data_IF_025719189844
#
_entry.id   IF_025719189844
#
_cell.length_a   1.000
_cell.length_b   1.000
_cell.length_c   1.000
_cell.angle_alpha   90.00
_cell.angle_beta   90.00
_cell.angle_gamma   90.00
#
_symmetry.space_group_name_H-M   'P 1'
#
loop_
_entity.id
_entity.type
_entity.pdbx_description
1 polymer ?
#
# COMPACT_ATOMS: atom_id res chain seq x y z
N UNK A 1 -10.20 -54.57 36.95
CA UNK A 1 -11.10 -53.65 35.84
C UNK A 1 -10.38 -52.05 36.29
N UNK A 2 -9.43 -51.64 35.75
CA UNK A 2 -8.76 -50.45 35.69
C UNK A 2 -7.86 -49.41 34.59
N UNK A 3 -8.54 -50.58 33.32
CA UNK A 3 -7.71 -50.26 32.05
C UNK A 3 -8.55 -49.43 31.45
N UNK A 4 -9.99 -49.42 31.84
CA UNK A 4 -10.71 -48.38 30.11
C UNK A 4 -10.65 -47.06 30.86
N UNK A 5 -10.45 -46.13 32.04
CA UNK A 5 -10.49 -45.09 32.54
C UNK A 5 -9.15 -44.19 32.05
N UNK A 6 -7.60 -44.61 31.93
CA UNK A 6 -7.14 -44.11 30.59
C UNK A 6 -6.71 -43.72 29.38
N UNK A 7 -7.99 -44.54 29.21
CA UNK A 7 -7.24 -44.60 27.51
C UNK A 7 -8.56 -43.38 27.48
N UNK A 8 -9.81 -43.39 27.90
CA UNK A 8 -11.22 -42.66 27.74
C UNK A 8 -10.45 -40.96 28.14
N UNK A 9 -9.70 -40.42 29.11
CA UNK A 9 -8.81 -39.50 29.68
C UNK A 9 -8.19 -39.45 28.25
N UNK A 10 -7.22 -40.29 27.35
CA UNK A 10 -5.79 -39.73 26.69
C UNK A 10 -7.23 -39.60 25.60
N UNK A 11 -7.71 -40.05 25.32
CA UNK A 11 -9.14 -39.68 23.73
C UNK A 11 -9.74 -38.21 24.02
N UNK A 12 -10.15 -37.73 24.96
CA UNK A 12 -10.79 -36.56 25.34
C UNK A 12 -9.35 -35.79 25.33
N UNK A 13 -8.39 -35.66 25.79
CA UNK A 13 -7.15 -34.80 25.56
C UNK A 13 -6.66 -34.69 23.90
N UNK A 14 -6.89 -35.86 23.26
CA UNK A 14 -6.44 -35.62 21.65
C UNK A 14 -7.32 -34.97 21.26
N UNK A 15 -9.18 -34.90 21.44
CA UNK A 15 -9.75 -34.22 21.16
C UNK A 15 -10.10 -32.89 21.00
N UNK A 16 -9.34 -32.51 22.51
CA UNK A 16 -9.23 -31.26 22.76
C UNK A 16 -8.86 -30.52 22.11
N UNK A 17 -7.23 -31.50 22.16
CA UNK A 17 -6.04 -30.80 21.14
C UNK A 17 -6.48 -30.94 19.70
N UNK A 18 -7.04 -31.19 19.17
CA UNK A 18 -7.11 -31.41 17.54
C UNK A 18 -8.53 -30.13 17.53
N UNK A 19 -9.39 -30.22 18.92
CA UNK A 19 -10.53 -29.03 18.45
C UNK A 19 -9.48 -27.43 18.56
N UNK A 20 -8.90 -27.58 19.97
CA UNK A 20 -7.59 -26.38 19.61
C UNK A 20 -7.05 -25.85 18.47
N UNK A 21 -6.26 -26.96 17.46
CA UNK A 21 -5.96 -26.27 16.74
C UNK A 21 -6.53 -26.32 15.40
N UNK A 22 -7.78 -26.85 14.60
CA UNK A 22 -8.72 -26.45 14.30
C UNK A 22 -9.44 -24.59 14.78
N UNK A 23 -9.81 -24.48 16.22
CA UNK A 23 -10.03 -23.16 16.20
C UNK A 23 -9.12 -22.45 16.35
N UNK A 24 -7.57 -22.93 15.92
CA UNK A 24 -6.79 -21.27 15.78
C UNK A 24 -6.29 -20.77 14.01
N UNK A 25 -6.68 -22.88 13.43
CA UNK A 25 -6.92 -22.08 11.95
C UNK A 25 -8.19 -21.65 11.41
N UNK A 26 -9.25 -21.38 12.17
CA UNK A 26 -10.27 -20.59 11.74
C UNK A 26 -10.01 -19.32 11.84
N UNK A 27 -8.99 -18.60 13.10
CA UNK A 27 -8.88 -17.95 13.75
C UNK A 27 -7.87 -16.94 12.47
N UNK A 28 -7.19 -17.74 12.03
CA UNK A 28 -6.34 -17.22 11.17
C UNK A 28 -6.75 -16.68 9.97
N UNK A 29 -8.32 -17.58 9.14
CA UNK A 29 -8.97 -17.16 8.08
C UNK A 29 -10.02 -15.74 8.64
N UNK A 30 -10.02 -15.58 9.73
CA UNK A 30 -11.03 -14.31 10.09
C UNK A 30 -9.99 -12.71 10.13
N UNK A 31 -9.03 -13.04 10.10
CA UNK A 31 -8.24 -11.42 10.36
C UNK A 31 -8.02 -11.51 8.78
N UNK A 32 -8.83 -11.63 7.47
CA UNK A 32 -9.04 -11.33 6.50
C UNK A 32 -10.12 -10.20 6.17
N UNK A 33 -11.02 -9.91 7.38
CA UNK A 33 -12.16 -9.04 7.52
C UNK A 33 -11.67 -8.07 7.92
N UNK A 34 -12.29 -6.87 7.14
CA UNK A 34 -11.21 -5.07 7.90
C UNK A 34 -12.25 -4.72 9.02
N UNK A 35 -13.33 -5.75 10.00
CA UNK A 35 -13.90 -4.81 10.81
C UNK A 35 -13.87 -5.62 11.89
N UNK A 36 -12.99 -5.47 12.82
CA UNK A 36 -13.20 -6.76 13.75
C UNK A 36 -12.38 -5.11 15.00
N UNK A 37 -12.32 -4.21 14.79
CA UNK A 37 -11.85 -2.86 16.26
C UNK A 37 -12.30 -3.45 17.76
N UNK A 38 -11.77 -4.08 18.87
CA UNK A 38 -11.84 -3.66 19.82
C UNK A 38 -11.85 -5.16 20.93
N UNK A 39 -11.11 -6.19 20.63
CA UNK A 39 -10.87 -7.22 21.38
C UNK A 39 -8.80 -7.81 21.71
N UNK A 40 -8.54 -6.49 22.01
CA UNK A 40 -7.28 -6.46 22.56
C UNK A 40 -6.94 -7.01 24.28
N UNK A 41 -8.54 -7.16 24.54
CA UNK A 41 -8.37 -7.56 26.32
C UNK A 41 -8.57 -9.51 26.17
N UNK A 42 -9.24 -9.74 25.23
CA UNK A 42 -9.63 -11.28 25.40
C UNK A 42 -8.14 -12.01 24.99
N UNK A 43 -7.16 -11.90 23.74
CA UNK A 43 -6.01 -12.29 24.48
C UNK A 43 -4.97 -12.44 25.26
N UNK A 44 -4.99 -11.51 25.71
CA UNK A 44 -4.28 -10.79 27.31
C UNK A 44 -4.75 -11.78 28.32
N UNK A 45 -5.64 -12.15 28.31
CA UNK A 45 -6.43 -13.27 29.10
C UNK A 45 -6.12 -14.55 28.79
N UNK A 46 -5.73 -14.83 27.65
CA UNK A 46 -5.88 -16.62 27.20
C UNK A 46 -4.26 -16.67 27.26
N UNK A 47 -3.21 -15.97 27.54
CA UNK A 47 -2.04 -16.42 27.81
C UNK A 47 -1.94 -16.59 29.03
N UNK A 48 -2.16 -15.67 30.06
CA UNK A 48 -2.41 -15.88 30.98
C UNK A 48 -3.54 -17.01 31.75
N UNK A 49 -4.43 -17.23 31.57
CA UNK A 49 -4.97 -18.89 31.95
C UNK A 49 -4.37 -19.86 31.53
N UNK A 50 -3.15 -19.80 30.28
CA UNK A 50 -1.96 -20.73 30.60
C UNK A 50 -0.69 -21.03 31.62
N UNK A 51 -0.66 -19.59 31.97
CA UNK A 51 0.82 -19.93 33.21
C UNK A 51 -0.16 -20.39 34.70
N UNK A 52 -1.21 -20.24 34.70
CA UNK A 52 -1.97 -20.43 36.01
C UNK A 52 -1.98 -21.94 35.99
N UNK A 53 -2.76 -22.41 34.84
CA UNK A 53 -2.85 -24.23 34.86
C UNK A 53 -1.16 -25.02 34.79
N UNK A 54 -0.37 -24.59 34.41
CA UNK A 54 0.96 -24.78 34.23
C UNK A 54 1.53 -25.16 36.11
N UNK A 55 1.16 -23.91 37.16
CA UNK A 55 1.93 -24.32 38.36
C UNK A 55 1.08 -25.42 38.75
N UNK A 56 -0.06 -25.89 39.02
CA UNK A 56 -0.54 -26.82 39.17
C UNK A 56 -0.30 -28.09 38.65
N UNK A 57 0.45 -27.95 37.57
CA UNK A 57 1.31 -29.44 37.09
C UNK A 57 2.36 -29.31 37.18
N UNK A 58 3.23 -28.18 37.69
CA UNK A 58 4.55 -28.38 38.16
C UNK A 58 4.48 -29.02 39.60
N UNK A 59 3.48 -28.48 40.73
CA UNK A 59 2.95 -29.42 41.62
C UNK A 59 2.77 -30.71 41.75
N UNK A 60 2.29 -31.32 40.73
CA UNK A 60 2.22 -32.52 40.50
C UNK A 60 3.82 -33.32 40.26
N UNK A 61 4.41 -33.07 38.95
CA UNK A 61 5.58 -33.51 39.23
C UNK A 61 6.92 -33.19 40.06
N UNK A 62 6.57 -32.47 41.16
CA UNK A 62 7.30 -32.40 42.34
C UNK A 62 6.73 -33.79 43.36
N UNK A 63 5.51 -34.30 43.51
CA UNK A 63 5.74 -35.18 44.09
C UNK A 63 6.05 -36.68 43.42
N UNK A 64 6.19 -36.83 42.20
CA UNK A 64 7.10 -37.96 41.66
C UNK A 64 8.45 -37.35 41.07
N UNK A 65 9.57 -38.12 41.99
CA UNK A 65 10.97 -38.16 41.03
C UNK A 65 11.34 -38.61 40.31
N UNK A 66 10.98 -37.88 39.11
CA UNK A 66 10.65 -37.94 37.74
C UNK A 66 11.50 -37.08 36.92
N UNK A 67 12.67 -36.76 37.21
CA UNK A 67 13.35 -35.80 36.34
C UNK A 67 13.60 -36.07 35.20
N UNK A 68 13.69 -37.22 34.63
CA UNK A 68 13.83 -37.57 33.53
C UNK A 68 12.57 -37.08 32.41
N UNK A 69 11.27 -37.57 33.04
CA UNK A 69 10.22 -36.80 32.02
C UNK A 69 9.66 -35.39 32.17
N UNK A 70 10.53 -34.89 33.30
CA UNK A 70 10.61 -33.17 32.98
C UNK A 70 11.33 -32.81 32.07
N UNK A 71 12.08 -33.17 31.27
CA UNK A 71 13.10 -32.59 30.31
C UNK A 71 12.40 -32.99 28.49
N UNK A 72 11.41 -34.36 28.68
CA UNK A 72 10.78 -34.76 28.18
C UNK A 72 9.55 -33.39 27.53
N UNK A 73 9.01 -33.08 28.64
CA UNK A 73 8.15 -31.76 28.52
C UNK A 73 8.59 -30.69 28.57
N UNK A 74 9.90 -30.00 28.99
CA UNK A 74 10.04 -28.86 28.34
C UNK A 74 9.87 -28.11 27.31
N UNK A 75 10.04 -29.19 26.25
CA UNK A 75 10.16 -28.30 24.31
C UNK A 75 8.62 -28.01 24.48
N UNK A 76 7.87 -29.15 25.00
CA UNK A 76 5.79 -29.06 24.55
C UNK A 76 5.50 -27.84 25.79
N UNK A 77 6.15 -27.76 26.46
CA UNK A 77 5.75 -26.09 27.69
C UNK A 77 6.23 -24.96 27.29
N UNK A 78 7.29 -24.77 26.13
CA UNK A 78 8.12 -23.82 25.16
C UNK A 78 7.31 -23.11 24.15
N UNK A 79 6.52 -24.45 23.66
CA UNK A 79 5.60 -23.92 22.12
C UNK A 79 4.38 -22.91 22.34
N UNK A 80 3.88 -23.25 23.46
CA UNK A 80 2.74 -21.93 23.32
C UNK A 80 3.06 -20.49 24.00
N UNK A 81 4.94 -20.28 24.45
CA UNK A 81 5.72 -19.18 24.45
C UNK A 81 6.00 -19.03 23.25
N UNK A 82 5.41 -19.31 22.12
CA UNK A 82 6.01 -19.10 21.00
C UNK A 82 4.51 -17.88 20.18
N UNK A 83 3.83 -18.11 20.80
CA UNK A 83 2.36 -17.58 19.85
C UNK A 83 2.06 -16.54 20.23
N UNK A 84 2.68 -15.99 21.37
CA UNK A 84 1.47 -14.45 21.07
C UNK A 84 2.37 -13.37 20.26
N UNK A 85 1.95 -13.46 18.84
CA UNK A 85 1.56 -12.48 17.77
C UNK A 85 1.57 -11.23 18.35
N UNK A 86 2.50 -10.71 18.88
CA UNK A 86 1.87 -9.12 19.68
C UNK A 86 1.74 -8.33 18.19
N UNK A 87 0.69 -7.89 17.99
CA UNK A 87 -0.26 -6.96 16.81
C UNK A 87 0.08 -5.64 17.46
N UNK A 88 1.26 -4.88 16.74
CA UNK A 88 0.61 -3.60 16.77
C UNK A 88 -0.80 -2.53 16.22
N UNK A 89 -1.37 -2.06 16.75
CA UNK A 89 -2.33 -1.41 16.33
C UNK A 89 -2.03 0.30 16.30
N UNK A 90 -1.96 0.64 14.82
CA UNK A 90 -1.90 1.83 14.86
C UNK A 90 -3.30 3.06 15.02
N UNK A 91 -3.53 3.80 14.84
CA UNK A 91 -4.50 4.43 15.25
C UNK A 91 -4.48 5.94 14.73
N UNK A 92 -4.64 6.67 13.25
CA UNK A 92 -4.49 8.17 13.67
C UNK A 92 -5.33 8.82 13.97
N UNK A 93 -4.96 10.00 14.33
CA UNK A 93 -6.22 10.85 15.05
C UNK A 93 -6.91 11.75 13.99
N UNK A 94 -6.69 11.56 12.97
CA UNK A 94 -6.82 12.50 12.03
C UNK A 94 -6.90 11.56 10.61
N UNK A 95 -7.44 12.56 9.42
CA UNK A 95 -7.66 11.99 8.61
C UNK A 95 -6.05 11.34 7.73
N UNK A 96 -5.91 10.65 6.94
CA UNK A 96 -5.08 10.61 5.97
C UNK A 96 -5.12 11.55 4.54
N UNK A 97 -4.56 12.96 4.79
CA UNK A 97 -4.38 13.46 3.62
C UNK A 97 -3.37 12.88 2.89
N UNK A 98 -3.70 12.84 1.45
CA UNK A 98 -3.10 12.32 0.68
C UNK A 98 -3.55 13.83 -0.71
N UNK A 99 -2.47 13.45 -1.73
CA UNK A 99 -2.79 14.36 -3.10
C UNK A 99 -3.00 13.41 -4.38
N UNK A 100 -3.70 14.05 -5.38
CA UNK A 100 -3.56 13.37 -6.56
C UNK A 100 -2.70 14.18 -7.46
N UNK A 101 -2.03 13.27 -8.23
CA UNK A 101 -0.88 13.61 -9.36
C UNK A 101 -1.57 14.13 -9.82
N UNK A 102 -0.83 15.24 -10.77
CA UNK A 102 -0.78 16.34 -12.18
C UNK A 102 -0.05 16.57 -12.67
N UNK A 103 -0.34 17.12 -13.79
CA UNK A 103 0.73 17.57 -14.69
C UNK A 103 1.31 18.47 -14.45
N UNK A 104 2.49 19.14 -14.82
CA UNK A 104 3.24 20.42 -14.97
C UNK A 104 4.47 20.45 -15.76
N UNK A 105 4.91 21.52 -16.57
CA UNK A 105 5.93 21.06 -17.39
C UNK A 105 7.12 22.27 -16.97
N UNK A 106 7.20 22.83 -15.58
CA UNK A 106 7.93 23.44 -15.34
C UNK A 106 8.35 23.31 -13.57
N UNK A 107 8.57 21.55 -13.98
CA UNK A 107 9.14 21.17 -12.95
C UNK A 107 8.46 21.01 -11.49
N UNK A 108 7.06 21.11 -11.17
CA UNK A 108 6.16 21.24 -10.14
C UNK A 108 5.96 22.86 -9.27
N UNK A 109 6.45 23.67 -9.92
CA UNK A 109 6.44 25.45 -10.06
C UNK A 109 4.97 25.55 -9.66
N UNK A 110 4.78 24.71 -10.96
CA UNK A 110 2.95 25.28 -11.53
C UNK A 110 2.10 23.80 -12.04
N UNK A 111 0.59 23.84 -11.48
CA UNK A 111 0.57 22.67 -11.73
C UNK A 111 -0.66 23.10 -13.02
N UNK A 112 -0.57 22.04 -14.10
CA UNK A 112 -1.57 22.40 -14.88
C UNK A 112 -2.87 21.83 -14.83
N UNK A 113 -4.08 23.36 -14.43
CA UNK A 113 -5.43 23.07 -14.54
C UNK A 113 -6.17 23.63 -15.39
N UNK A 114 -5.74 23.67 -16.34
CA UNK A 114 -6.46 24.35 -17.79
C UNK A 114 -6.07 24.11 -18.67
N UNK A 115 -6.97 24.06 -20.30
CA UNK A 115 -6.55 23.73 -21.50
C UNK A 115 -5.03 24.26 -21.98
N UNK A 116 -5.80 26.12 -21.27
CA UNK A 116 -4.80 27.01 -21.81
C UNK A 116 -2.84 26.69 -21.03
N UNK A 117 -3.18 26.02 -19.59
CA UNK A 117 -2.11 25.95 -19.26
C UNK A 117 -1.30 24.58 -19.75
N UNK A 118 -2.22 24.04 -20.82
CA UNK A 118 -1.62 22.51 -21.11
C UNK A 118 -1.14 22.71 -22.88
N UNK A 119 -2.21 23.75 -23.50
CA UNK A 119 -2.16 23.87 -24.90
C UNK A 119 -1.30 25.53 -24.78
N UNK A 120 -0.12 25.76 -24.76
CA UNK A 120 -0.06 26.88 -24.66
C UNK A 120 1.35 26.82 -25.53
N UNK A 121 1.25 27.79 -26.70
CA UNK A 121 2.59 28.10 -27.46
C UNK A 121 3.39 28.94 -26.89
N UNK A 122 5.31 28.74 -26.78
CA UNK A 122 5.91 29.79 -26.44
C UNK A 122 6.78 30.53 -28.05
N UNK A 123 6.36 31.68 -28.61
CA UNK A 123 7.76 32.04 -29.46
C UNK A 123 9.06 31.86 -28.57
N UNK A 124 9.92 31.84 -29.63
CA UNK A 124 11.45 32.44 -29.23
C UNK A 124 11.85 33.62 -28.45
N UNK A 125 10.77 34.39 -28.79
CA UNK A 125 10.81 35.77 -28.30
C UNK A 125 10.25 36.13 -26.71
N UNK A 126 9.47 34.83 -26.07
CA UNK A 126 9.03 34.17 -25.48
C UNK A 126 7.21 35.02 -25.07
N UNK A 127 7.13 34.92 -26.46
CA UNK A 127 5.47 35.67 -26.34
C UNK A 127 4.95 34.10 -26.27
N UNK A 128 3.68 34.34 -25.60
CA UNK A 128 3.17 33.19 -24.99
C UNK A 128 1.55 33.17 -25.63
N UNK A 129 0.79 32.24 -26.71
CA UNK A 129 -0.48 32.33 -26.81
C UNK A 129 -1.00 31.14 -26.31
N UNK A 130 -2.19 30.84 -25.78
CA UNK A 130 -3.09 30.42 -25.57
C UNK A 130 -4.59 30.03 -26.46
N UNK A 131 -4.90 28.64 -26.55
CA UNK A 131 -6.19 28.38 -27.16
C UNK A 131 -7.31 30.12 -26.96
N UNK A 132 -7.36 30.00 -25.92
CA UNK A 132 -7.97 31.20 -25.32
C UNK A 132 -7.47 33.02 -25.65
N UNK A 133 -6.73 33.31 -26.34
CA UNK A 133 -6.14 34.39 -26.52
C UNK A 133 -5.14 34.53 -27.73
N UNK A 134 -5.71 33.23 -28.76
CA UNK A 134 -5.06 33.16 -29.70
C UNK A 134 -5.38 34.06 -30.46
N UNK A 135 -5.03 35.07 -31.37
CA UNK A 135 -5.56 36.15 -32.21
C UNK A 135 -5.64 35.50 -33.76
N UNK A 136 -5.15 34.55 -34.26
CA UNK A 136 -4.64 34.34 -35.65
C UNK A 136 -6.23 33.47 -36.26
N UNK A 137 -5.83 33.94 -37.56
CA UNK A 137 -6.90 33.30 -38.28
C UNK A 137 -6.46 32.60 -39.67
N UNK A 138 -7.00 32.29 -40.41
CA UNK A 138 -6.69 31.62 -42.05
C UNK A 138 -6.16 33.16 -42.44
N UNK A 139 -6.59 34.29 -42.68
CA UNK A 139 -5.70 35.28 -43.22
C UNK A 139 -4.72 36.09 -42.51
N UNK A 140 -5.04 35.84 -41.02
CA UNK A 140 -3.95 36.45 -39.88
C UNK A 140 -3.14 35.61 -39.57
N UNK A 141 -2.24 34.61 -39.72
CA UNK A 141 -1.25 33.86 -39.16
C UNK A 141 -0.26 34.22 -38.05
N UNK A 142 0.02 34.21 -36.94
CA UNK A 142 0.93 33.90 -36.07
C UNK A 142 2.33 34.38 -37.16
N UNK A 143 2.38 35.76 -37.05
CA UNK A 143 3.91 35.86 -37.22
C UNK A 143 5.05 35.44 -36.97
N UNK A 144 6.02 34.45 -37.00
CA UNK A 144 7.71 34.58 -36.02
C UNK A 144 8.01 35.73 -36.39
N UNK A 145 8.59 36.23 -35.20
CA UNK A 145 9.40 37.43 -34.80
C UNK A 145 10.54 37.48 -35.32
N UNK A 146 11.29 36.24 -36.02
CA UNK A 146 12.68 35.89 -36.00
C UNK A 146 12.57 35.35 -37.61
N UNK A 147 13.61 36.17 -38.88
CA UNK A 147 13.77 35.16 -39.69
C UNK A 147 14.24 34.73 -39.87
N UNK A 148 13.63 32.85 -40.57
CA UNK A 148 14.57 31.52 -40.40
C UNK A 148 14.20 30.57 -38.98
N UNK A 149 13.35 31.07 -38.60
CA UNK A 149 12.34 30.66 -37.03
C UNK A 149 11.90 29.55 -37.61
N UNK A 150 11.88 27.97 -37.00
CA UNK A 150 11.61 26.34 -37.41
C UNK A 150 10.45 26.06 -36.14
N UNK A 151 9.23 25.26 -36.08
CA UNK A 151 8.82 25.05 -35.22
C UNK A 151 9.61 24.69 -34.31
N UNK A 152 10.55 24.15 -34.33
CA UNK A 152 11.45 23.56 -33.26
C UNK A 152 11.97 24.51 -32.49
N UNK A 153 11.51 25.55 -32.84
CA UNK A 153 12.13 26.85 -32.08
C UNK A 153 10.82 27.52 -31.33
N UNK A 154 9.58 26.79 -31.23
CA UNK A 154 8.73 27.07 -30.27
C UNK A 154 8.37 26.10 -29.65
N UNK A 155 8.45 26.18 -28.25
CA UNK A 155 7.72 25.87 -27.36
C UNK A 155 6.79 25.39 -27.04
N UNK A 156 6.46 24.06 -27.03
CA UNK A 156 4.82 23.25 -27.11
C UNK A 156 4.91 22.39 -26.98
N UNK A 157 3.58 21.55 -25.99
CA UNK A 157 3.80 20.31 -25.43
C UNK A 157 4.17 19.04 -26.75
N UNK A 158 3.61 19.18 -27.70
CA UNK A 158 3.64 18.12 -28.99
C UNK A 158 5.31 18.78 -29.42
N UNK A 159 5.94 17.66 -29.51
CA UNK A 159 7.28 18.01 -29.70
C UNK A 159 7.50 18.35 -31.19
N UNK A 160 8.31 19.47 -31.95
CA UNK A 160 8.05 19.86 -33.11
C UNK A 160 8.56 18.56 -34.45
N UNK A 161 8.73 17.37 -33.61
CA UNK A 161 8.94 16.39 -34.74
C UNK A 161 8.19 15.51 -34.99
N UNK A 162 6.87 15.42 -34.11
CA UNK A 162 5.61 14.75 -34.57
C UNK A 162 4.04 15.18 -34.69
N UNK A 163 3.59 14.83 -34.92
CA UNK A 163 2.40 15.18 -35.46
C UNK A 163 1.26 15.00 -33.72
N UNK A 164 1.52 14.01 -33.25
CA UNK A 164 1.17 13.47 -32.09
C UNK A 164 2.17 12.81 -31.22
N UNK A 165 1.52 13.26 -29.58
CA UNK A 165 1.93 12.12 -28.33
C UNK A 165 0.83 11.97 -27.28
N UNK A 166 1.55 10.51 -27.02
CA UNK A 166 1.07 10.05 -26.29
C UNK A 166 0.70 10.58 -24.62
N UNK A 167 -0.37 10.39 -24.07
CA UNK A 167 -0.75 11.06 -22.55
C UNK A 167 0.34 10.04 -21.32
N UNK A 168 0.59 9.22 -21.71
CA UNK A 168 1.45 8.36 -21.37
C UNK A 168 3.22 8.66 -21.65
N UNK A 169 3.58 9.31 -22.83
CA UNK A 169 4.73 9.89 -22.95
C UNK A 169 4.82 10.97 -22.58
N UNK A 170 4.39 12.13 -21.89
CA UNK A 170 4.23 13.11 -20.55
C UNK A 170 4.57 12.61 -19.51
N UNK A 171 4.26 11.96 -19.10
CA UNK A 171 4.55 11.08 -17.73
C UNK A 171 5.83 10.25 -17.75
N UNK A 172 6.24 9.32 -18.64
CA UNK A 172 7.41 8.72 -18.74
C UNK A 172 8.25 9.03 -19.37
N UNK A 173 8.08 9.62 -20.69
CA UNK A 173 9.38 9.85 -21.21
C UNK A 173 9.82 11.27 -20.85
N UNK A 174 9.39 12.70 -20.60
CA UNK A 174 9.27 13.76 -20.47
C UNK A 174 9.27 14.07 -19.28
N UNK A 175 8.48 13.56 -18.04
CA UNK A 175 8.38 13.47 -16.71
C UNK A 175 7.60 14.61 -16.48
N UNK A 176 6.58 14.68 -17.34
CA UNK A 176 5.81 16.22 -16.86
C UNK A 176 4.57 15.85 -15.80
N UNK A 177 4.92 15.47 -14.81
CA UNK A 177 4.17 15.32 -13.65
C UNK A 177 4.56 15.52 -12.69
N UNK A 178 3.60 15.51 -11.50
CA UNK A 178 4.29 15.94 -10.14
C UNK A 178 3.80 15.21 -9.29
N UNK A 179 3.83 14.68 -7.60
CA UNK A 179 3.13 14.25 -7.09
C UNK A 179 3.53 14.49 -5.93
N UNK A 180 2.63 15.23 -4.53
CA UNK A 180 3.17 15.88 -3.28
C UNK A 180 3.90 14.89 -2.60
N UNK A 181 2.87 14.04 -2.43
CA UNK A 181 2.71 12.95 -1.22
C UNK A 181 3.85 11.80 -1.82
N UNK A 182 4.04 11.88 -2.58
CA UNK A 182 5.16 10.40 -3.42
C UNK A 182 4.80 9.52 -3.57
N UNK A 183 3.33 8.89 -3.56
CA UNK A 183 2.33 7.74 -3.33
C UNK A 183 2.23 7.27 -5.12
N UNK A 184 2.46 7.73 -5.70
CA UNK A 184 2.46 8.27 -7.14
C UNK A 184 3.86 7.18 -7.86
N UNK A 185 4.75 7.30 -7.05
CA UNK A 185 6.50 6.91 -7.18
C UNK A 185 6.43 5.37 -7.91
N UNK A 186 6.75 4.42 -8.69
CA UNK A 186 7.34 3.05 -8.82
C UNK A 186 6.67 1.93 -9.43
N UNK A 187 6.55 1.10 -9.27
CA UNK A 187 5.63 0.06 -9.66
C UNK A 187 4.22 0.35 -9.60
N UNK A 188 3.15 0.13 -10.86
CA UNK A 188 1.78 0.51 -10.70
C UNK A 188 1.86 2.13 -10.27
N UNK A 189 2.84 2.91 -10.32
CA UNK A 189 2.24 4.18 -10.61
C UNK A 189 1.34 4.76 -11.23
N UNK A 190 2.33 6.22 -11.47
CA UNK A 190 0.85 7.39 -11.89
C UNK A 190 0.97 6.70 -13.60
N UNK A 191 -0.21 6.70 -13.74
CA UNK A 191 -0.31 6.24 -15.32
C UNK A 191 -1.14 7.10 -16.31
N UNK A 192 -1.14 7.53 -17.43
CA UNK A 192 -2.22 8.72 -18.00
C UNK A 192 -2.35 7.64 -19.61
N UNK A 193 -3.52 7.78 -20.32
CA UNK A 193 -4.02 7.36 -21.24
C UNK A 193 -4.65 8.00 -21.86
N UNK A 194 -4.32 8.40 -23.51
CA UNK A 194 -5.09 8.66 -24.73
C UNK A 194 -4.16 9.41 -25.62
N UNK A 195 -4.15 10.24 -26.33
CA UNK A 195 -3.22 10.95 -27.29
C UNK A 195 -3.90 12.30 -27.63
N UNK A 196 -3.05 13.19 -27.68
CA UNK A 196 -2.61 14.57 -28.49
C UNK A 196 -2.13 14.61 -29.72
N UNK A 197 -2.76 15.27 -30.57
CA UNK A 197 -2.36 15.31 -32.11
C UNK A 197 -2.61 16.94 -32.68
N UNK A 198 -1.74 16.83 -33.39
CA UNK A 198 -2.19 18.41 -34.47
C UNK A 198 -3.26 18.01 -35.17
N UNK A 199 -3.70 18.70 -35.97
CA UNK A 199 -5.08 18.73 -37.25
C UNK A 199 -5.46 19.58 -37.46
#
# INVERSE_FOLDING_TARGET
MASGIWHLACQTYALNLFQFHRSLNQTLFLFSSPKLSSSSRLVRLRCLFFLSKLSNLLRLFRLFRLTKLLLFFVPLFLLPYTQCSMALTASTSRYIEGSAPYLTFDGGQTRTTSTDSFLFIKLRDGTRYTPSTNPSSATDPIRLPYAGSTLGDIDMVIPSSVDSVSLSDLITRYNYWGDDDGDGQGINGVTATGDISVS
#
